data_IF_965909480106
#
_entry.id   IF_965909480106
#
_cell.length_a   1.000
_cell.length_b   1.000
_cell.length_c   1.000
_cell.angle_alpha   90.00
_cell.angle_beta   90.00
_cell.angle_gamma   90.00
#
_symmetry.space_group_name_H-M   'P 1'
#
loop_
_entity.id
_entity.type
_entity.pdbx_description
1 polymer ?
#
# COMPACT_ATOMS: atom_id res chain seq x y z
N UNK A 1 -20.61 -20.20 21.67
CA UNK A 1 -19.58 -19.91 20.73
C UNK A 1 -18.70 -18.28 21.68
N UNK A 2 -19.47 -17.91 22.09
CA UNK A 2 -19.17 -16.45 22.81
C UNK A 2 -17.62 -16.26 23.92
N UNK A 3 -17.93 -17.33 24.47
CA UNK A 3 -16.68 -17.99 25.03
C UNK A 3 -15.65 -18.67 24.40
N UNK A 4 -15.86 -19.70 23.83
CA UNK A 4 -14.69 -20.04 22.57
C UNK A 4 -13.65 -18.80 22.03
N UNK A 5 -14.31 -18.15 21.49
CA UNK A 5 -13.88 -16.38 20.84
C UNK A 5 -13.06 -16.22 21.52
N UNK A 6 -13.56 -15.62 23.24
CA UNK A 6 -12.77 -15.24 24.41
C UNK A 6 -11.68 -16.07 24.65
N UNK A 7 -11.65 -16.86 24.77
CA UNK A 7 -10.51 -18.06 25.06
C UNK A 7 -9.23 -18.45 24.21
N UNK A 8 -9.82 -18.00 23.11
CA UNK A 8 -9.04 -18.13 21.92
C UNK A 8 -8.30 -16.59 21.61
N UNK A 9 -8.96 -15.12 22.04
CA UNK A 9 -8.46 -13.81 21.99
C UNK A 9 -7.37 -14.15 23.02
N UNK A 10 -7.57 -14.45 24.04
CA UNK A 10 -6.43 -14.67 25.63
C UNK A 10 -5.17 -15.51 24.97
N UNK A 11 -5.46 -16.52 24.30
CA UNK A 11 -4.21 -17.45 23.85
C UNK A 11 -3.73 -17.01 22.80
N UNK A 12 -4.27 -16.30 21.77
CA UNK A 12 -3.51 -15.44 21.18
C UNK A 12 -2.39 -14.33 21.16
N UNK A 13 -3.30 -13.80 22.72
CA UNK A 13 -2.43 -12.42 23.22
C UNK A 13 -1.05 -13.01 23.66
N UNK A 14 -1.46 -14.00 24.65
CA UNK A 14 -0.44 -14.43 25.32
C UNK A 14 1.10 -15.11 24.36
N UNK A 15 0.54 -15.90 22.93
CA UNK A 15 1.46 -16.07 22.19
C UNK A 15 2.23 -14.87 21.67
N UNK A 16 1.32 -13.44 21.11
CA UNK A 16 2.25 -12.74 20.76
C UNK A 16 3.23 -11.49 21.53
N UNK A 17 2.93 -11.87 23.01
CA UNK A 17 3.83 -11.31 23.51
C UNK A 17 4.77 -11.99 24.21
N UNK A 18 4.99 -13.41 24.25
CA UNK A 18 6.06 -13.86 24.30
C UNK A 18 7.29 -14.13 22.72
N UNK A 19 6.52 -13.70 21.80
CA UNK A 19 7.07 -13.71 20.65
C UNK A 19 8.12 -12.41 20.10
N UNK A 20 7.78 -11.28 21.16
CA UNK A 20 8.00 -10.11 21.09
C UNK A 20 9.19 -9.93 22.33
N UNK A 21 9.22 -10.33 23.44
CA UNK A 21 9.21 -10.46 24.91
C UNK A 21 10.45 -11.62 25.15
N UNK A 22 11.68 -11.34 25.87
CA UNK A 22 12.11 -12.29 26.75
C UNK A 22 11.92 -12.21 28.10
N UNK A 23 11.86 -13.54 28.49
CA UNK A 23 11.79 -13.40 30.01
C UNK A 23 12.88 -13.81 30.68
N UNK A 24 13.62 -14.04 31.18
CA UNK A 24 15.02 -14.32 31.76
C UNK A 24 15.10 -14.18 33.07
N UNK A 25 14.54 -15.18 34.02
CA UNK A 25 15.05 -15.27 35.41
C UNK A 25 16.80 -15.12 35.82
N UNK A 26 17.08 -14.18 36.68
CA UNK A 26 18.06 -13.75 36.98
C UNK A 26 18.10 -13.98 39.12
N UNK A 27 19.01 -14.87 39.29
CA UNK A 27 19.63 -15.38 40.36
C UNK A 27 19.53 -14.50 41.40
N UNK A 28 19.98 -13.33 40.60
CA UNK A 28 20.52 -11.74 41.39
C UNK A 28 19.50 -10.33 41.53
N UNK A 29 19.02 -10.48 40.50
CA UNK A 29 17.84 -9.76 40.50
C UNK A 29 16.19 -10.35 40.26
N UNK A 30 16.27 -11.37 40.25
CA UNK A 30 14.51 -11.18 40.15
C UNK A 30 13.73 -11.76 38.87
N UNK A 31 12.47 -11.83 38.56
CA UNK A 31 12.18 -11.55 36.85
C UNK A 31 12.81 -10.62 36.00
N UNK A 32 13.57 -10.90 34.89
CA UNK A 32 13.74 -9.94 34.07
C UNK A 32 12.77 -9.79 33.06
N UNK A 33 12.37 -9.04 32.47
CA UNK A 33 11.90 -9.11 31.11
C UNK A 33 12.54 -8.38 29.90
N UNK A 34 12.55 -8.12 29.10
CA UNK A 34 13.32 -7.39 27.87
C UNK A 34 12.58 -7.76 26.97
N UNK A 35 12.29 -6.55 25.89
CA UNK A 35 11.68 -6.06 24.77
C UNK A 35 12.96 -5.75 23.64
N UNK A 36 13.13 -6.62 22.57
CA UNK A 36 13.79 -6.14 21.32
C UNK A 36 13.56 -4.96 20.89
N UNK A 37 14.48 -3.83 21.16
CA UNK A 37 14.07 -2.37 20.86
C UNK A 37 14.40 -2.37 18.82
N UNK A 38 13.25 -2.89 18.00
CA UNK A 38 13.42 -2.86 16.76
C UNK A 38 13.24 -1.06 16.34
N UNK A 39 14.54 -0.79 15.87
CA UNK A 39 14.53 0.90 15.65
C UNK A 39 14.59 0.66 14.56
N UNK A 40 13.32 1.53 13.95
CA UNK A 40 12.79 1.44 12.47
C UNK A 40 13.41 2.92 11.80
N UNK A 41 14.42 2.82 11.34
CA UNK A 41 15.04 3.78 10.18
C UNK A 41 14.22 4.14 9.57
N UNK A 42 13.63 5.87 9.58
CA UNK A 42 13.24 6.30 8.58
C UNK A 42 13.95 7.01 7.40
N UNK A 43 13.58 6.54 6.05
CA UNK A 43 14.13 6.96 5.29
C UNK A 43 15.39 5.45 4.63
N UNK A 44 15.45 4.75 4.95
CA UNK A 44 15.91 3.43 4.78
C UNK A 44 14.96 2.57 3.29
N UNK A 45 15.75 2.72 2.04
CA UNK A 45 15.16 2.28 0.78
C UNK A 45 14.03 1.14 1.42
N UNK A 46 12.77 0.99 1.02
CA UNK A 46 11.67 0.02 1.10
C UNK A 46 11.42 0.57 3.03
N UNK A 47 11.09 1.35 3.37
CA UNK A 47 10.67 2.04 4.66
C UNK A 47 9.16 2.65 4.25
N UNK A 48 8.31 2.78 5.06
CA UNK A 48 7.20 3.43 4.83
C UNK A 48 7.64 4.98 4.50
N UNK A 49 8.39 5.61 5.12
CA UNK A 49 8.69 7.14 4.76
C UNK A 49 9.80 7.41 3.73
N UNK A 50 10.09 6.47 3.10
CA UNK A 50 11.45 6.51 1.87
C UNK A 50 10.86 7.68 0.51
N UNK A 51 11.66 8.51 0.93
CA UNK A 51 11.24 9.41 -0.49
C UNK A 51 11.46 8.66 -2.02
N UNK A 52 12.29 7.77 -1.99
CA UNK A 52 12.33 6.79 -3.08
C UNK A 52 11.34 6.03 -3.30
N UNK A 53 10.63 5.66 -2.07
CA UNK A 53 9.05 4.67 -2.33
C UNK A 53 7.97 5.59 -2.37
N UNK A 54 8.09 6.64 -1.88
CA UNK A 54 7.03 7.34 -2.44
C UNK A 54 6.53 7.80 -4.15
N UNK A 55 8.11 8.36 -4.46
CA UNK A 55 7.88 8.70 -5.91
C UNK A 55 8.02 7.40 -6.77
N UNK A 56 7.94 6.13 -6.39
CA UNK A 56 8.08 5.05 -7.27
C UNK A 56 6.46 4.94 -6.81
N UNK A 57 5.78 5.15 -6.16
CA UNK A 57 3.79 5.14 -5.88
C UNK A 57 3.48 6.18 -6.59
N UNK A 58 3.74 7.36 -6.44
CA UNK A 58 3.27 8.66 -7.47
C UNK A 58 3.38 8.06 -8.98
N UNK A 59 4.58 7.73 -9.28
CA UNK A 59 4.33 7.59 -10.95
C UNK A 59 3.96 6.14 -11.33
N UNK A 60 3.36 5.47 -10.53
CA UNK A 60 2.61 4.37 -10.96
C UNK A 60 0.86 5.27 -10.50
N UNK A 61 1.06 5.51 -9.60
CA UNK A 61 -0.61 6.37 -9.73
C UNK A 61 -0.71 7.27 -10.94
N UNK A 62 0.00 7.97 -10.96
CA UNK A 62 0.19 8.95 -12.33
C UNK A 62 0.23 7.71 -13.70
N UNK A 63 0.69 7.09 -14.00
CA UNK A 63 0.94 6.24 -15.41
C UNK A 63 -0.63 5.55 -15.11
N UNK A 64 -0.99 4.50 -14.21
CA UNK A 64 -2.51 4.59 -14.58
C UNK A 64 -3.65 5.55 -14.49
N UNK A 65 -3.62 6.16 -13.30
CA UNK A 65 -4.72 7.84 -13.99
C UNK A 65 -4.71 8.89 -15.16
N UNK A 66 -3.59 8.57 -15.55
CA UNK A 66 -3.29 9.17 -16.95
C UNK A 66 -3.45 8.46 -18.33
N UNK A 67 -3.25 7.14 -17.77
CA UNK A 67 -3.79 5.90 -18.77
C UNK A 67 -5.48 5.84 -18.82
N UNK A 68 -5.89 5.53 -17.76
CA UNK A 68 -7.69 6.00 -18.10
C UNK A 68 -8.08 7.42 -18.46
N UNK A 69 -7.25 8.55 -18.41
CA UNK A 69 -7.34 10.20 -18.56
C UNK A 69 -7.27 9.69 -19.91
N UNK A 70 -6.33 9.17 -20.87
CA UNK A 70 -5.97 9.00 -22.00
C UNK A 70 -6.89 8.40 -22.59
N UNK A 71 -7.56 7.50 -21.97
CA UNK A 71 -8.10 6.29 -22.73
C UNK A 71 -9.87 6.97 -22.78
N UNK A 72 -9.92 7.76 -22.11
CA UNK A 72 -11.10 8.24 -21.85
C UNK A 72 -11.11 9.45 -22.64
N UNK A 73 -10.19 9.95 -22.92
CA UNK A 73 -10.07 11.36 -23.15
C UNK A 73 -10.23 10.64 -25.37
N UNK A 74 -9.24 9.58 -25.45
CA UNK A 74 -9.40 9.28 -26.72
C UNK A 74 -10.74 9.08 -27.12
N UNK A 75 -11.48 8.15 -26.32
CA UNK A 75 -13.09 7.86 -26.97
C UNK A 75 -13.89 9.20 -26.72
N UNK A 76 -13.40 10.12 -25.91
CA UNK A 76 -14.08 11.64 -26.50
C UNK A 76 -13.57 12.51 -27.41
N UNK A 77 -12.58 12.41 -28.29
CA UNK A 77 -11.74 13.31 -29.18
C UNK A 77 -11.66 12.61 -30.40
N UNK A 78 -11.72 11.22 -30.20
CA UNK A 78 -11.70 10.29 -31.68
C UNK A 78 -12.94 11.05 -32.04
N UNK A 79 -12.75 11.29 -33.61
CA UNK A 79 -14.22 11.92 -34.25
C UNK A 79 -14.48 10.81 -34.98
N UNK A 80 -15.73 9.86 -34.67
CA UNK A 80 -16.66 9.40 -35.08
C UNK A 80 -16.55 8.87 -36.63
N UNK A 81 -16.28 10.25 -36.99
CA UNK A 81 -16.41 10.26 -38.79
C UNK A 81 -14.72 10.96 -39.43
N UNK A 82 -14.08 10.86 -40.17
CA UNK A 82 -13.22 11.50 -40.96
C UNK A 82 -13.84 12.19 -41.97
N UNK A 83 -14.11 14.03 -41.63
CA UNK A 83 -14.37 15.15 -42.23
C UNK A 83 -13.34 15.44 -43.49
N UNK A 84 -14.56 14.74 -44.57
CA UNK A 84 -13.36 15.68 -45.49
C UNK A 84 -14.21 16.25 -46.49
N UNK A 85 -13.34 17.19 -47.02
CA UNK A 85 -13.98 18.17 -47.69
C UNK A 85 -14.27 18.09 -49.33
N UNK A 86 -15.26 17.72 -50.40
CA UNK A 86 -15.64 17.65 -51.33
C UNK A 86 -16.62 18.55 -51.94
N UNK A 87 -16.18 19.23 -52.80
CA UNK A 87 -16.99 20.05 -53.97
C UNK A 87 -17.89 20.82 -52.89
N UNK A 88 -16.92 21.67 -51.97
CA UNK A 88 -17.36 22.57 -50.89
C UNK A 88 -18.66 22.00 -49.92
N UNK A 89 -18.46 20.56 -49.69
CA UNK A 89 -19.39 20.13 -48.76
C UNK A 89 -18.70 19.49 -48.02
N UNK A 90 -19.03 19.69 -46.77
CA UNK A 90 -18.41 18.55 -45.37
C UNK A 90 -18.41 17.07 -45.39
N UNK A 91 -18.13 15.96 -45.84
CA UNK A 91 -18.66 14.62 -45.74
C UNK A 91 -18.03 13.91 -44.47
N UNK A 92 -18.66 12.94 -43.75
CA UNK A 92 -17.95 12.07 -43.14
C UNK A 92 -17.80 10.79 -43.91
N UNK A 93 -16.50 10.50 -44.17
CA UNK A 93 -15.97 8.85 -44.53
C UNK A 93 -15.79 8.14 -43.60
#
# INVERSE_FOLDING_TARGET
MKHTCRNWCFGAAIIAVAAIGSVQWSHERGLSFSVDSAQARVGRPATPASVAGVARRTTRRAVVGGAVAAGAAATVVAPACARVLVNGVWVCR
#
